data_IF_295360661536
#
_entry.id   IF_295360661536
#
_cell.length_a   1.000
_cell.length_b   1.000
_cell.length_c   1.000
_cell.angle_alpha   90.00
_cell.angle_beta   90.00
_cell.angle_gamma   90.00
#
_symmetry.space_group_name_H-M   'P 1'
#
loop_
_entity.id
_entity.type
_entity.pdbx_description
1 polymer ?
#
# COMPACT_ATOMS: atom_id res chain seq x y z
N UNK A 1 16.90 19.99 2.37
CA UNK A 1 18.84 18.97 3.06
C UNK A 1 18.59 17.63 2.15
N UNK A 2 19.79 17.57 1.37
CA UNK A 2 19.21 16.13 0.51
C UNK A 2 19.42 15.05 1.14
N UNK A 3 19.35 14.80 2.55
CA UNK A 3 18.96 13.80 3.28
C UNK A 3 17.61 13.90 3.59
N UNK A 4 16.71 15.00 4.08
CA UNK A 4 15.14 15.27 3.83
C UNK A 4 14.59 14.90 2.49
N UNK A 5 14.89 15.12 1.78
CA UNK A 5 14.40 15.63 0.30
C UNK A 5 14.40 14.03 -0.03
N UNK A 6 15.48 12.68 0.28
CA UNK A 6 15.83 11.79 -0.36
C UNK A 6 15.20 10.85 0.62
N UNK A 7 15.72 10.70 1.95
CA UNK A 7 15.71 9.67 2.95
C UNK A 7 14.12 9.42 3.37
N UNK A 8 13.21 10.12 3.26
CA UNK A 8 11.80 9.27 3.56
C UNK A 8 11.02 9.56 2.77
N UNK A 9 11.04 10.01 0.80
CA UNK A 9 10.72 9.32 -0.22
C UNK A 9 10.92 8.25 -0.43
N UNK A 10 11.97 8.03 -0.33
CA UNK A 10 12.85 7.05 -1.47
C UNK A 10 12.37 5.67 -0.55
N UNK A 11 12.16 5.07 0.56
CA UNK A 11 11.80 3.84 1.51
C UNK A 11 10.27 3.41 0.75
N UNK A 12 9.61 4.62 0.80
CA UNK A 12 8.36 4.11 0.59
C UNK A 12 8.26 4.24 -1.02
N UNK A 13 8.69 4.76 -1.56
CA UNK A 13 9.00 4.60 -3.24
C UNK A 13 9.34 2.97 -3.30
N UNK A 14 10.64 2.41 -2.85
CA UNK A 14 10.98 1.09 -3.35
C UNK A 14 9.69 0.19 -2.42
N UNK A 15 9.35 0.22 -1.48
CA UNK A 15 8.60 -0.36 -0.81
C UNK A 15 7.04 -0.67 -1.69
N UNK A 16 6.28 0.69 -2.02
CA UNK A 16 5.06 0.63 -3.13
C UNK A 16 5.35 -0.12 -4.74
N UNK A 17 6.83 -0.31 -5.35
CA UNK A 17 6.87 -0.99 -6.68
C UNK A 17 7.47 -2.42 -6.56
N UNK A 18 7.76 -2.52 -4.99
CA UNK A 18 7.63 -3.71 -4.25
C UNK A 18 6.64 -4.62 -4.29
N UNK A 19 5.62 -4.12 -3.59
CA UNK A 19 4.33 -4.53 -3.72
C UNK A 19 3.44 -4.35 -5.17
N UNK A 20 3.96 -3.96 -6.52
CA UNK A 20 3.49 -4.30 -7.02
C UNK A 20 2.47 -2.93 -7.36
N UNK A 21 2.75 -1.95 -6.95
CA UNK A 21 1.76 -0.61 -6.63
C UNK A 21 1.86 0.31 -8.40
N UNK A 22 1.27 0.94 -8.53
CA UNK A 22 1.10 1.35 -10.12
C UNK A 22 1.76 2.95 -9.59
N UNK A 23 2.54 3.55 -10.57
CA UNK A 23 3.62 4.79 -10.08
C UNK A 23 2.32 5.89 -9.58
N UNK A 24 1.29 5.79 -10.38
CA UNK A 24 0.16 6.72 -10.37
C UNK A 24 -0.51 6.85 -9.16
N UNK A 25 -0.13 5.63 -8.04
CA UNK A 25 -1.06 5.56 -7.13
C UNK A 25 -0.30 5.54 -5.74
N UNK A 26 1.35 5.54 -6.23
CA UNK A 26 1.93 6.00 -5.01
C UNK A 26 1.74 7.14 -3.87
N UNK A 27 1.44 8.02 -4.59
CA UNK A 27 0.89 9.62 -3.83
C UNK A 27 -0.05 9.05 -2.79
N UNK A 28 -1.16 8.33 -3.25
CA UNK A 28 -2.31 8.03 -2.60
C UNK A 28 -1.70 6.27 -1.01
N UNK A 29 -0.86 5.60 -1.53
CA UNK A 29 -0.43 4.83 -0.51
C UNK A 29 0.51 5.16 0.14
N UNK A 30 1.05 6.09 0.02
CA UNK A 30 2.16 7.13 1.28
C UNK A 30 0.85 7.81 2.41
N UNK A 31 -0.09 8.43 1.27
CA UNK A 31 -0.87 8.96 3.08
C UNK A 31 -1.48 7.74 3.55
N UNK A 32 -2.18 6.45 2.96
CA UNK A 32 -2.43 5.80 3.46
C UNK A 32 -1.35 4.95 4.48
N UNK A 33 -0.15 4.46 4.16
CA UNK A 33 0.54 3.72 4.68
C UNK A 33 1.20 4.99 6.47
N UNK A 34 0.81 6.04 6.48
CA UNK A 34 0.81 7.29 7.01
C UNK A 34 0.11 7.20 8.51
N UNK A 35 -1.25 6.65 7.82
CA UNK A 35 -2.25 6.57 8.14
C UNK A 35 -2.61 4.87 9.36
N UNK A 36 -1.68 3.84 8.99
CA UNK A 36 -1.41 2.72 9.39
C UNK A 36 -0.82 2.82 10.96
N UNK A 37 -0.04 3.78 10.80
CA UNK A 37 1.02 3.91 11.80
C UNK A 37 0.54 5.44 12.27
N UNK A 38 -0.48 6.28 12.04
CA UNK A 38 -0.95 7.32 12.91
C UNK A 38 -1.37 6.83 14.16
N UNK A 39 -1.16 8.10 15.36
CA UNK A 39 -2.02 8.22 16.53
C UNK A 39 -2.75 8.62 16.74
N UNK A 40 -4.40 8.77 16.12
CA UNK A 40 -5.08 10.05 16.23
C UNK A 40 -5.43 10.22 17.90
N UNK A 41 -5.18 11.98 18.50
CA UNK A 41 -5.83 12.09 19.18
C UNK A 41 -7.48 12.86 19.60
N UNK A 42 -7.92 13.18 18.51
CA UNK A 42 -8.78 14.01 18.37
C UNK A 42 -10.00 13.27 17.68
N UNK A 43 -10.71 13.12 17.50
CA UNK A 43 -12.04 12.78 17.17
C UNK A 43 -12.41 13.21 15.41
N UNK A 44 -11.59 13.97 15.49
CA UNK A 44 -12.02 14.64 13.58
C UNK A 44 -10.84 13.47 13.24
N UNK A 45 -9.35 13.35 13.58
CA UNK A 45 -8.45 13.02 13.24
C UNK A 45 -9.18 11.28 13.53
N UNK A 46 -9.39 10.77 14.23
CA UNK A 46 -10.13 9.52 14.08
C UNK A 46 -10.85 9.25 13.18
N UNK A 47 -11.83 10.04 12.88
CA UNK A 47 -12.78 10.13 11.68
C UNK A 47 -11.83 10.18 10.24
N UNK A 48 -10.81 11.25 9.91
CA UNK A 48 -10.25 10.77 8.78
C UNK A 48 -9.25 9.84 8.75
N UNK A 49 -8.79 9.00 9.65
CA UNK A 49 -7.61 8.21 9.76
C UNK A 49 -8.52 6.93 9.57
N UNK A 50 -9.48 6.85 9.91
CA UNK A 50 -10.58 5.66 9.49
C UNK A 50 -10.97 5.53 8.26
N UNK A 51 -11.71 6.98 7.71
CA UNK A 51 -11.48 7.07 6.12
C UNK A 51 -10.24 6.33 5.37
N UNK A 52 -9.17 6.59 5.77
CA UNK A 52 -7.58 6.45 5.19
C UNK A 52 -7.81 5.04 4.90
N UNK A 53 -7.72 4.38 6.11
CA UNK A 53 -7.79 2.95 6.01
C UNK A 53 -9.21 2.31 5.24
N UNK A 54 -9.79 2.80 5.33
CA UNK A 54 -11.01 1.79 4.45
C UNK A 54 -10.20 1.86 3.18
N UNK A 55 -10.39 3.32 2.57
CA UNK A 55 -9.85 3.86 1.12
C UNK A 55 -8.57 2.71 0.82
N UNK A 56 -7.86 2.90 1.66
CA UNK A 56 -6.59 1.79 1.83
C UNK A 56 -6.88 0.38 1.80
N UNK A 57 -7.64 0.16 2.15
CA UNK A 57 -8.12 -1.11 1.98
C UNK A 57 -8.92 -1.87 0.86
N UNK A 58 -10.06 -0.99 0.78
CA UNK A 58 -10.42 -0.73 -0.92
C UNK A 58 -9.53 -1.21 -1.75
N UNK A 59 -8.52 0.02 -2.11
CA UNK A 59 -7.39 -0.42 -2.98
C UNK A 59 -6.54 -1.53 -2.93
N UNK A 60 -6.33 -2.08 -1.90
CA UNK A 60 -5.71 -3.28 -1.96
C UNK A 60 -6.49 -4.49 -2.45
N UNK A 61 -7.91 -4.47 -2.14
CA UNK A 61 -8.13 -5.64 -2.77
C UNK A 61 -8.72 -5.56 -4.35
N UNK A 62 -9.08 -4.78 -4.61
CA UNK A 62 -8.39 -3.90 -5.85
C UNK A 62 -7.33 -4.23 -6.97
N UNK A 63 -6.08 -3.77 -6.16
CA UNK A 63 -4.75 -4.61 -6.39
C UNK A 63 -4.67 -6.07 -6.56
N UNK A 64 -5.18 -6.87 -5.43
CA UNK A 64 -5.43 -8.35 -5.39
C UNK A 64 -6.16 -8.88 -6.81
N UNK A 65 -7.06 -8.58 -7.18
CA UNK A 65 -7.81 -8.80 -7.91
C UNK A 65 -7.69 -8.33 -9.45
N UNK A 66 -6.57 -7.54 -9.66
CA UNK A 66 -5.96 -6.91 -11.07
C UNK A 66 -5.02 -8.28 -10.90
N UNK A 67 -4.21 -8.16 -9.62
CA UNK A 67 -2.91 -9.19 -10.02
C UNK A 67 -3.20 -10.42 -10.23
N UNK A 68 -4.75 -11.15 -9.67
CA UNK A 68 -5.11 -12.26 -9.92
C UNK A 68 -5.56 -12.74 -11.21
N UNK A 69 -5.74 -11.71 -12.13
CA UNK A 69 -5.81 -12.01 -13.83
C UNK A 69 -4.79 -11.58 -14.64
N UNK A 70 -4.08 -10.33 -14.05
CA UNK A 70 -2.29 -10.24 -14.55
C UNK A 70 -1.62 -10.36 -13.37
N UNK A 71 -0.60 -11.23 -13.57
CA UNK A 71 0.25 -11.28 -12.35
C UNK A 71 1.04 -10.74 -13.20
N UNK A 72 2.51 -10.07 -11.82
CA UNK A 72 3.95 -9.35 -12.68
C UNK A 72 4.53 -10.14 -11.22
N UNK A 73 6.16 -9.65 -11.89
CA UNK A 73 7.07 -10.24 -10.52
C UNK A 73 6.70 -8.72 -9.77
N UNK A 74 6.51 -8.81 -8.78
CA UNK A 74 5.97 -8.36 -7.60
C UNK A 74 5.57 -9.41 -6.44
N UNK A 75 5.57 -8.67 -5.23
CA UNK A 75 5.43 -9.33 -3.87
C UNK A 75 3.85 -10.17 -3.64
N UNK A 76 3.02 -9.05 -4.49
CA UNK A 76 1.08 -9.30 -3.99
C UNK A 76 1.71 -10.39 -4.87
N UNK A 77 1.87 -10.14 -6.47
CA UNK A 77 1.68 -11.58 -7.17
C UNK A 77 2.26 -12.92 -6.43
N UNK A 78 3.48 -12.68 -5.95
CA UNK A 78 4.06 -14.01 -5.20
C UNK A 78 3.41 -14.31 -3.89
N UNK A 79 2.45 -13.79 -3.20
CA UNK A 79 2.03 -13.84 -2.22
C UNK A 79 0.53 -14.88 -2.75
N UNK A 80 -0.25 -14.06 -3.95
CA UNK A 80 -0.97 -14.99 -4.37
C UNK A 80 -1.04 -16.15 -5.31
N UNK A 81 0.27 -16.40 -5.48
CA UNK A 81 0.54 -17.58 -6.12
C UNK A 81 0.65 -18.58 -5.21
N UNK A 82 1.42 -18.38 -4.04
CA UNK A 82 1.87 -19.26 -2.80
C UNK A 82 0.78 -19.49 -1.38
N UNK A 83 -0.68 -18.33 -1.31
CA UNK A 83 -1.39 -19.15 -1.20
C UNK A 83 -2.58 -19.85 -2.37
N UNK A 84 -2.21 -20.01 -3.76
CA UNK A 84 -3.13 -20.61 -4.41
C UNK A 84 -2.62 -22.21 -4.55
N UNK A 85 -1.03 -22.45 -4.05
CA UNK A 85 -0.35 -24.09 -4.13
C UNK A 85 -0.32 -24.05 -2.79
N UNK A 86 -0.77 -23.47 -1.56
CA UNK A 86 -0.88 -24.15 -0.19
C UNK A 86 -2.81 -24.65 -0.15
N UNK A 87 -3.42 -24.35 -1.21
CA UNK A 87 -4.67 -25.37 -1.61
C UNK A 87 -4.85 -25.86 -1.72
N UNK A 88 -4.20 -26.35 -2.81
CA UNK A 88 -4.28 -28.00 -3.49
C UNK A 88 -3.15 -28.92 -2.35
#
# INVERSE_FOLDING_TARGET
>A
NLVDDYSFPLPIIVISEMLGIPKEDQAKFRIWSHAVIAYPETPEEIRETEKQLSEFITYLQYLVDIKRKEPKEDLVSALILAESEGHK
#
